data_IF_689333968214
#
_entry.id   IF_689333968214
#
_cell.length_a   1.000
_cell.length_b   1.000
_cell.length_c   1.000
_cell.angle_alpha   90.00
_cell.angle_beta   90.00
_cell.angle_gamma   90.00
#
_symmetry.space_group_name_H-M   'P 1'
#
loop_
_entity.id
_entity.type
_entity.pdbx_description
1 polymer ?
#
# COMPACT_ATOMS: atom_id res chain seq x y z
N UNK A 1 8.03 -12.99 -7.05
CA UNK A 1 8.89 -12.00 -5.86
C UNK A 1 7.96 -11.44 -4.99
N UNK A 2 7.05 -10.42 -5.32
CA UNK A 2 6.57 -9.35 -4.51
C UNK A 2 5.54 -10.70 -3.51
N UNK A 3 4.86 -11.60 -4.35
CA UNK A 3 4.31 -12.73 -3.24
C UNK A 3 5.24 -13.68 -2.01
N UNK A 4 6.37 -13.67 -2.62
CA UNK A 4 7.24 -14.46 -1.64
C UNK A 4 8.03 -13.50 -0.75
N UNK A 5 8.18 -12.10 -0.94
CA UNK A 5 8.17 -11.18 0.01
C UNK A 5 7.10 -10.75 0.95
N UNK A 6 5.66 -10.91 0.61
CA UNK A 6 4.52 -10.56 1.26
C UNK A 6 4.81 -11.62 2.35
N UNK A 7 4.57 -12.67 1.77
CA UNK A 7 4.04 -13.82 2.39
C UNK A 7 5.40 -14.17 4.39
N UNK A 8 6.63 -13.79 3.47
CA UNK A 8 7.62 -13.69 4.39
C UNK A 8 7.46 -12.43 5.67
N UNK A 9 7.23 -11.48 4.74
CA UNK A 9 7.41 -10.30 5.41
C UNK A 9 6.03 -10.43 6.58
N UNK A 10 5.14 -10.44 6.72
CA UNK A 10 3.71 -10.68 6.77
C UNK A 10 3.39 -11.95 7.82
N UNK A 11 3.87 -13.18 7.54
CA UNK A 11 3.86 -14.08 8.58
C UNK A 11 3.75 -14.00 10.17
N UNK A 12 4.19 -12.96 10.62
CA UNK A 12 4.28 -12.86 11.91
C UNK A 12 3.34 -11.81 12.72
N UNK A 13 2.22 -11.41 11.85
CA UNK A 13 1.52 -10.67 11.60
C UNK A 13 -0.25 -11.29 12.59
N UNK A 14 -0.80 -10.23 13.19
CA UNK A 14 -1.89 -10.54 13.89
C UNK A 14 -3.24 -11.14 12.77
N UNK A 15 -3.65 -11.98 12.67
CA UNK A 15 -4.71 -12.41 11.42
C UNK A 15 -3.93 -12.54 9.82
N UNK A 16 -2.92 -12.67 10.33
CA UNK A 16 -2.46 -13.00 8.69
C UNK A 16 -2.72 -14.36 8.34
N UNK A 17 -2.77 -13.89 6.88
CA UNK A 17 -3.27 -15.52 6.39
C UNK A 17 -2.87 -15.67 5.05
N UNK A 18 -1.83 -16.21 4.92
CA UNK A 18 -0.38 -16.53 3.43
C UNK A 18 -1.97 -16.45 2.45
N UNK A 19 -1.14 -15.79 1.44
CA UNK A 19 -2.10 -15.77 0.12
C UNK A 19 -1.28 -17.09 -0.37
N UNK A 20 -2.10 -17.65 -1.91
CA UNK A 20 -1.97 -18.81 -2.60
C UNK A 20 -1.29 -17.90 -3.71
N UNK A 21 -0.49 -18.69 -4.74
CA UNK A 21 0.11 -17.85 -5.56
C UNK A 21 -1.45 -17.37 -6.53
N UNK A 22 -1.94 -18.04 -6.59
CA UNK A 22 -2.91 -17.99 -7.83
C UNK A 22 -3.95 -16.36 -7.59
N UNK A 23 -4.39 -16.07 -5.93
CA UNK A 23 -5.00 -15.14 -5.62
C UNK A 23 -4.35 -14.64 -5.52
N UNK A 24 -2.89 -14.29 -5.11
CA UNK A 24 -1.90 -13.08 -5.25
C UNK A 24 -1.71 -12.36 -6.61
N UNK A 25 -1.36 -13.49 -7.35
CA UNK A 25 -1.87 -12.77 -8.68
C UNK A 25 -3.04 -12.37 -9.62
N UNK A 26 -4.17 -12.40 -9.34
CA UNK A 26 -5.52 -12.18 -9.43
C UNK A 26 -6.01 -10.79 -8.65
N UNK A 27 -5.30 -10.46 -7.68
CA UNK A 27 -5.05 -9.13 -6.83
C UNK A 27 -4.43 -8.29 -7.94
N UNK A 28 -3.59 -8.74 -7.87
CA UNK A 28 -2.22 -8.09 -8.96
C UNK A 28 -2.85 -7.56 -10.05
N UNK A 29 -3.54 -8.44 -10.76
CA UNK A 29 -4.23 -8.24 -12.36
C UNK A 29 -5.41 -7.53 -11.98
N UNK A 30 -6.19 -7.38 -11.01
CA UNK A 30 -7.29 -6.66 -10.51
C UNK A 30 -6.22 -4.67 -10.52
N UNK A 31 -5.46 -4.88 -9.55
CA UNK A 31 -4.72 -3.32 -9.70
C UNK A 31 -4.08 -2.80 -11.02
N UNK A 32 -3.91 -3.76 -11.73
CA UNK A 32 -3.41 -3.14 -12.79
C UNK A 32 -3.36 -2.29 -13.99
N UNK A 33 -5.22 -2.17 -12.74
CA UNK A 33 -5.74 -0.68 -14.49
C UNK A 33 -5.78 0.19 -13.06
N UNK A 34 -5.46 0.42 -11.71
CA UNK A 34 -5.48 1.86 -11.49
C UNK A 34 -3.71 2.10 -11.01
N UNK A 35 -2.62 1.14 -11.08
CA UNK A 35 -1.38 1.24 -10.50
C UNK A 35 -1.13 2.21 -11.48
N UNK A 36 -0.04 2.95 -10.82
CA UNK A 36 1.38 4.04 -11.14
C UNK A 36 2.51 3.00 -10.74
N UNK A 37 2.90 2.54 -11.61
CA UNK A 37 4.23 1.22 -11.98
C UNK A 37 5.24 1.66 -10.86
N UNK A 38 5.42 3.16 -10.89
CA UNK A 38 6.66 3.79 -9.92
C UNK A 38 6.32 3.94 -8.53
N UNK A 39 5.41 4.00 -8.00
CA UNK A 39 4.56 3.83 -6.71
C UNK A 39 4.92 2.17 -6.00
N UNK A 40 5.76 1.47 -6.73
CA UNK A 40 6.12 0.10 -6.64
C UNK A 40 7.56 -0.07 -6.72
N UNK A 41 8.85 -0.45 -5.49
CA UNK A 41 9.85 -0.32 -5.21
C UNK A 41 9.84 -1.27 -4.95
N UNK A 42 10.81 -2.48 -5.69
CA UNK A 42 11.45 -3.66 -4.85
C UNK A 42 13.26 -3.66 -4.97
N UNK A 43 13.59 -3.55 -3.95
CA UNK A 43 14.91 -4.10 -3.19
C UNK A 43 15.57 -5.24 -3.27
N UNK A 44 16.95 -5.27 -3.53
CA UNK A 44 17.73 -6.78 -4.01
C UNK A 44 18.84 -6.31 -3.21
N UNK A 45 19.58 -7.54 -2.61
CA UNK A 45 20.82 -7.46 -1.96
C UNK A 45 21.18 -8.97 -2.94
N UNK A 46 22.56 -9.02 -3.46
CA UNK A 46 23.03 -9.94 -4.40
C UNK A 46 22.12 -10.28 -4.72
N UNK A 47 21.33 -9.81 -5.45
CA UNK A 47 20.77 -10.48 -6.58
C UNK A 47 19.53 -10.78 -5.85
N UNK A 48 19.40 -11.38 -4.83
CA UNK A 48 18.15 -11.61 -4.01
C UNK A 48 17.18 -10.58 -3.67
N UNK A 49 15.89 -10.52 -4.00
CA UNK A 49 14.97 -10.29 -3.57
C UNK A 49 14.27 -9.80 -2.04
N UNK A 50 15.25 -8.74 -1.86
CA UNK A 50 15.29 -8.24 0.18
C UNK A 50 14.03 -7.82 0.12
N UNK A 51 13.75 -6.95 -0.31
CA UNK A 51 12.33 -6.08 0.57
C UNK A 51 11.32 -5.58 -0.98
N UNK A 52 10.29 -4.87 -0.67
CA UNK A 52 9.23 -4.65 -1.53
C UNK A 52 8.45 -2.81 -0.81
N UNK A 53 7.88 -2.35 -1.26
CA UNK A 53 7.26 -1.17 -1.57
C UNK A 53 6.42 -0.68 -2.16
N UNK A 54 5.24 -1.13 -1.83
CA UNK A 54 3.88 -1.25 -2.52
C UNK A 54 2.99 0.35 -2.58
N UNK A 55 2.60 0.94 -3.42
CA UNK A 55 1.70 1.99 -3.34
C UNK A 55 0.69 2.45 -4.38
N UNK A 56 -0.79 2.22 -4.31
CA UNK A 56 -1.40 2.84 -5.18
C UNK A 56 -2.20 4.11 -5.31
N UNK A 57 -2.73 4.63 -6.29
CA UNK A 57 -3.22 5.84 -6.57
C UNK A 57 -4.54 6.07 -5.70
N UNK A 58 -4.38 7.19 -4.61
CA UNK A 58 -6.19 7.19 -4.19
C UNK A 58 -7.81 7.31 -4.96
N UNK A 59 -7.56 6.46 -5.86
CA UNK A 59 -8.63 6.53 -6.79
C UNK A 59 -10.40 6.67 -6.47
N UNK A 60 -10.22 7.25 -4.81
CA UNK A 60 -11.89 7.27 -4.14
C UNK A 60 -11.97 8.84 -3.92
N UNK A 61 -10.76 9.21 -4.05
CA UNK A 61 -10.92 10.59 -4.42
C UNK A 61 -11.45 11.35 -5.66
N UNK A 62 -11.59 10.61 -7.19
CA UNK A 62 -12.23 10.55 -8.29
C UNK A 62 -13.81 9.97 -8.09
N UNK A 63 -14.09 9.19 -7.41
CA UNK A 63 -14.75 8.63 -7.60
C UNK A 63 -15.73 10.00 -6.53
N UNK A 64 -15.21 10.14 -5.39
CA UNK A 64 -16.30 11.42 -4.59
C UNK A 64 -16.55 12.68 -5.66
N UNK A 65 -15.77 12.98 -6.68
CA UNK A 65 -15.89 13.70 -7.40
C UNK A 65 -16.43 13.46 -8.52
N UNK A 66 -17.06 12.42 -8.72
CA UNK A 66 -18.21 11.65 -10.24
C UNK A 66 -19.85 12.28 -9.94
N UNK A 67 -19.70 12.27 -8.08
CA UNK A 67 -21.32 12.21 -7.47
C UNK A 67 -21.90 10.66 -7.19
N UNK A 68 -23.02 10.67 -6.44
CA UNK A 68 -23.62 9.69 -6.11
C UNK A 68 -24.83 9.02 -7.46
N UNK A 69 -24.05 8.70 -8.40
CA UNK A 69 -24.92 7.91 -9.16
C UNK A 69 -24.52 6.15 -9.05
N UNK A 70 -25.75 6.13 -7.74
CA UNK A 70 -26.15 4.44 -7.08
C UNK A 70 -26.59 3.56 -7.49
N UNK A 71 -26.80 3.44 -8.91
CA UNK A 71 -27.52 2.50 -9.64
C UNK A 71 -26.89 2.23 -11.25
N UNK A 72 -25.60 2.93 -11.92
CA UNK A 72 -24.97 2.49 -12.73
C UNK A 72 -23.16 2.61 -12.53
N UNK A 73 -23.24 1.09 -12.32
CA UNK A 73 -22.24 1.31 -11.54
C UNK A 73 -20.96 1.15 -12.96
N UNK A 74 -21.74 0.47 -14.54
CA UNK A 74 -20.18 1.23 -15.32
C UNK A 74 -20.18 2.52 -15.87
N UNK A 75 -21.33 3.00 -15.95
CA UNK A 75 -20.69 4.54 -16.23
C UNK A 75 -19.85 4.89 -15.01
N UNK A 76 -19.98 4.66 -13.93
CA UNK A 76 -18.92 4.88 -13.00
C UNK A 76 -17.76 4.68 -12.79
N UNK A 77 -17.62 3.19 -13.78
CA UNK A 77 -16.34 2.52 -14.45
C UNK A 77 -15.79 3.79 -15.12
N UNK A 78 -16.65 3.59 -16.73
CA UNK A 78 -16.33 4.51 -17.38
C UNK A 78 -15.93 5.82 -17.08
N UNK A 79 -16.66 6.43 -16.70
CA UNK A 79 -16.26 7.94 -16.21
C UNK A 79 -14.71 7.90 -15.09
N UNK A 80 -14.46 7.06 -14.07
CA UNK A 80 -13.21 6.71 -13.51
C UNK A 80 -11.91 6.50 -14.59
N UNK A 81 -12.17 5.91 -15.65
CA UNK A 81 -10.98 5.65 -17.11
C UNK A 81 -11.07 7.70 -17.65
N UNK A 82 -11.93 7.49 -17.85
CA UNK A 82 -12.48 8.70 -18.97
C UNK A 82 -11.93 10.28 -18.25
N UNK A 83 -11.56 9.86 -16.58
CA UNK A 83 -11.40 10.76 -15.63
C UNK A 83 -9.75 11.16 -15.23
N UNK A 84 -9.15 11.49 -16.45
CA UNK A 84 -7.85 11.54 -16.68
C UNK A 84 -6.82 12.71 -15.10
N UNK A 85 -7.61 13.03 -14.50
CA UNK A 85 -7.45 13.58 -13.51
C UNK A 85 -6.31 12.54 -12.32
N UNK A 86 -5.40 12.85 -12.19
CA UNK A 86 -5.02 12.45 -11.29
C UNK A 86 -5.06 12.13 -9.56
N UNK A 87 -5.20 11.03 -9.04
CA UNK A 87 -5.58 11.19 -7.82
C UNK A 87 -4.41 12.70 -7.13
N UNK A 88 -4.45 13.21 -6.02
CA UNK A 88 -3.98 14.07 -5.33
C UNK A 88 -3.15 12.84 -4.56
N UNK A 89 -3.63 12.30 -4.19
CA UNK A 89 -2.81 11.37 -2.97
C UNK A 89 -2.96 9.77 -3.38
N UNK A 90 -2.01 9.26 -2.61
CA UNK A 90 -1.84 7.53 -2.41
C UNK A 90 -1.45 7.40 -1.86
N UNK A 91 -2.44 5.56 -1.43
CA UNK A 91 -2.66 4.94 -0.21
C UNK A 91 -0.91 3.87 -0.75
N UNK A 92 -0.13 4.14 0.38
CA UNK A 92 0.78 2.82 0.82
C UNK A 92 0.05 1.37 1.79
N UNK A 93 -0.17 0.46 0.61
CA UNK A 93 -0.43 -0.35 1.37
C UNK A 93 0.13 -1.52 1.46
N UNK A 94 1.60 -1.76 1.06
CA UNK A 94 2.31 -2.91 0.92
C UNK A 94 3.96 -2.69 1.19
N UNK A 95 4.07 -2.84 3.02
CA UNK A 95 5.75 -2.69 2.87
C UNK A 95 6.25 -3.75 3.40
N UNK A 96 6.77 -4.46 2.56
CA UNK A 96 7.97 -5.59 3.08
C UNK A 96 9.31 -6.01 2.77
N UNK A 97 9.70 -6.39 4.16
CA UNK A 97 11.17 -6.48 4.11
C UNK A 97 11.55 -8.01 4.80
N UNK A 98 12.25 -9.10 3.82
CA UNK A 98 12.78 -10.26 4.53
C UNK A 98 12.92 -10.28 6.27
N UNK A 99 12.19 -11.09 6.59
CA UNK A 99 12.77 -11.44 8.07
C UNK A 99 14.44 -11.36 8.00
N UNK A 100 15.24 -12.08 7.41
CA UNK A 100 16.70 -12.14 7.22
C UNK A 100 17.33 -10.74 6.97
N UNK A 101 16.47 -9.63 5.98
CA UNK A 101 17.46 -8.26 5.94
C UNK A 101 16.60 -7.69 6.91
N UNK A 102 16.13 -7.67 7.87
CA UNK A 102 15.23 -6.67 8.79
C UNK A 102 16.81 -5.75 9.49
N UNK A 103 16.57 -4.93 9.89
CA UNK A 103 17.20 -4.00 10.71
C UNK A 103 18.56 -3.68 10.06
N UNK A 104 18.44 -3.49 8.54
CA UNK A 104 19.06 -2.86 7.11
C UNK A 104 19.06 -1.81 7.02
N UNK A 105 17.70 -0.92 8.08
CA UNK A 105 16.92 -0.01 6.92
C UNK A 105 16.62 0.35 5.55
N UNK A 106 16.43 -0.45 4.84
CA UNK A 106 15.93 -1.32 4.02
C UNK A 106 14.50 0.00 3.53
N UNK A 107 13.29 -0.66 4.39
CA UNK A 107 12.20 -0.01 4.65
C UNK A 107 12.67 1.90 4.64
N UNK A 108 13.49 2.54 5.42
CA UNK A 108 13.79 4.06 5.10
C UNK A 108 14.26 3.96 3.57
N UNK A 109 15.00 3.42 3.41
CA UNK A 109 15.37 3.55 1.92
C UNK A 109 14.27 3.97 0.70
N UNK A 110 13.34 2.31 0.61
CA UNK A 110 12.18 2.80 0.41
C UNK A 110 11.62 3.71 0.21
N UNK A 111 10.97 4.14 1.58
CA UNK A 111 10.18 5.22 1.75
C UNK A 111 10.72 6.65 1.54
N UNK A 112 12.06 6.62 1.61
CA UNK A 112 12.56 8.31 1.31
C UNK A 112 12.65 7.95 -0.40
N UNK A 113 12.82 6.99 -1.13
CA UNK A 113 12.96 7.09 -2.77
C UNK A 113 11.53 7.40 -3.03
N UNK A 114 10.65 6.67 -2.50
CA UNK A 114 8.81 6.75 -2.86
C UNK A 114 8.41 8.25 -2.67
N UNK A 115 9.03 8.89 -1.59
CA UNK A 115 8.87 10.46 -1.36
C UNK A 115 8.93 10.75 -2.36
N UNK A 116 10.65 11.18 -3.07
CA UNK A 116 11.31 11.91 -4.07
C UNK A 116 10.39 11.21 -5.40
N UNK A 117 9.91 9.82 -5.79
CA UNK A 117 8.95 9.98 -6.82
C UNK A 117 7.67 10.36 -7.22
N UNK A 118 6.87 10.48 -5.97
CA UNK A 118 5.44 10.79 -5.12
C UNK A 118 6.08 12.29 -5.63
N UNK A 119 6.74 13.07 -5.18
CA UNK A 119 6.89 14.16 -5.24
C UNK A 119 7.09 15.12 -6.89
N UNK A 120 8.01 14.39 -7.77
CA UNK A 120 8.42 14.56 -9.15
C UNK A 120 6.58 14.42 -9.67
N UNK A 121 6.01 13.45 -9.63
CA UNK A 121 4.82 12.84 -9.95
C UNK A 121 3.31 14.15 -9.55
N UNK A 122 3.82 14.96 -8.52
CA UNK A 122 2.40 15.62 -8.23
C UNK A 122 1.94 15.23 -7.26
N UNK A 123 1.86 13.87 -6.49
CA UNK A 123 1.29 13.86 -5.03
C UNK A 123 1.67 14.46 -4.25
N UNK A 124 0.44 14.70 -3.17
CA UNK A 124 0.36 15.95 -2.57
C UNK A 124 0.61 15.48 -1.05
N UNK A 125 0.03 14.22 -1.09
CA UNK A 125 -0.34 13.08 0.26
C UNK A 125 0.01 11.92 -0.17
N UNK A 126 0.52 10.99 0.90
CA UNK A 126 0.56 10.02 1.39
C UNK A 126 -0.60 8.80 2.62
N UNK A 127 -1.12 8.72 2.16
CA UNK A 127 -2.16 7.37 3.13
C UNK A 127 -1.53 6.40 3.68
N UNK A 128 -0.89 6.38 4.69
CA UNK A 128 0.02 5.01 4.97
C UNK A 128 -0.97 4.22 5.61
N UNK A 129 -1.09 3.19 5.43
CA UNK A 129 -2.08 1.74 5.56
C UNK A 129 -2.35 1.77 6.77
N UNK A 130 -2.82 0.70 7.32
CA UNK A 130 -3.03 0.45 9.02
C UNK A 130 -1.49 -0.05 9.12
N UNK A 131 -1.14 0.67 10.25
CA UNK A 131 0.48 0.31 10.98
C UNK A 131 -0.74 -0.26 12.37
N UNK A 132 -0.13 -1.71 12.91
CA UNK A 132 -0.40 -2.57 14.38
C UNK A 132 0.07 -1.29 15.60
N UNK A 133 -0.93 -1.10 16.37
CA UNK A 133 -0.15 -0.11 17.46
C UNK A 133 1.38 -0.69 18.06
N UNK A 134 0.94 -1.96 18.45
CA UNK A 134 2.51 -3.01 18.73
C UNK A 134 3.80 -2.24 17.96
N UNK A 135 3.28 -2.12 16.37
CA UNK A 135 4.41 -1.88 15.65
C UNK A 135 5.62 -0.89 15.51
N UNK A 136 6.05 -0.56 16.85
CA UNK A 136 7.09 0.43 17.23
C UNK A 136 7.90 0.97 16.39
N UNK A 137 8.37 0.14 15.57
CA UNK A 137 9.75 0.54 14.60
C UNK A 137 8.78 1.02 13.11
N UNK A 138 7.94 0.09 13.13
CA UNK A 138 7.51 1.03 11.33
C UNK A 138 6.01 2.44 12.20
N UNK A 139 6.22 2.49 12.66
CA UNK A 139 5.84 3.72 13.34
C UNK A 139 6.70 4.85 13.66
N UNK A 140 8.00 5.02 14.22
CA UNK A 140 8.73 5.84 14.39
C UNK A 140 9.59 6.11 13.33
N UNK A 141 9.28 4.82 12.05
CA UNK A 141 10.00 5.45 10.55
C UNK A 141 9.08 6.03 10.07
N UNK A 142 7.38 5.96 9.72
CA UNK A 142 6.82 7.18 9.35
C UNK A 142 6.40 8.39 9.85
N UNK A 143 6.68 8.70 11.14
CA UNK A 143 6.61 9.62 12.11
C UNK A 143 8.11 10.48 11.36
N UNK A 144 9.27 9.84 11.55
CA UNK A 144 10.36 10.97 11.23
C UNK A 144 10.08 10.63 10.04
N UNK A 145 9.56 10.95 8.93
CA UNK A 145 9.03 10.89 7.43
C UNK A 145 8.41 12.05 8.10
N UNK A 146 7.76 12.31 8.51
CA UNK A 146 6.42 13.68 8.90
C UNK A 146 5.14 13.09 9.06
N UNK A 147 4.88 12.00 8.74
CA UNK A 147 3.84 11.16 9.08
C UNK A 147 2.75 11.72 10.32
N UNK A 148 1.10 11.72 10.49
CA UNK A 148 0.67 11.98 11.38
C UNK A 148 -0.46 11.19 11.67
N UNK A 149 -0.68 10.57 12.75
CA UNK A 149 -1.53 9.45 12.69
C UNK A 149 -2.97 10.09 12.19
N UNK A 150 -4.08 10.14 11.84
CA UNK A 150 -5.23 10.30 11.45
C UNK A 150 -6.57 9.57 11.75
N UNK A 151 -6.30 8.37 11.75
CA UNK A 151 -7.36 7.44 12.24
C UNK A 151 -6.46 6.49 12.96
N UNK A 152 -7.78 6.22 14.42
CA UNK A 152 -7.26 4.91 14.62
C UNK A 152 -8.45 3.79 14.94
N UNK A 153 -8.10 2.93 14.05
CA UNK A 153 -9.63 1.47 14.50
C UNK A 153 -8.98 0.83 15.71
N UNK A 154 -10.36 0.29 16.10
CA UNK A 154 -10.82 -1.24 17.23
C UNK A 154 -11.43 -2.01 16.08
N UNK A 155 -10.59 -3.35 16.80
CA UNK A 155 -11.32 -4.48 16.50
C UNK A 155 -12.07 -4.91 17.90
N UNK A 156 -13.16 -5.27 17.64
CA UNK A 156 -13.88 -6.13 18.96
C UNK A 156 -14.46 -7.53 18.12
N UNK A 157 -13.68 -7.98 19.18
CA UNK A 157 -14.24 -9.23 19.29
C UNK A 157 -15.51 -9.73 20.55
N UNK A 158 -16.55 -10.65 19.96
CA UNK A 158 -17.31 -11.23 21.07
C UNK A 158 -17.51 -12.74 20.92
N UNK A 159 -17.45 -13.18 21.80
CA UNK A 159 -17.97 -14.64 21.90
C UNK A 159 -19.37 -14.98 21.36
N UNK A 160 -19.73 -16.23 20.70
CA UNK A 160 -20.97 -16.52 19.86
C UNK A 160 -21.13 -17.49 20.53
N UNK A 161 -22.04 -17.59 21.90
CA UNK A 161 -22.61 -18.69 22.52
C UNK A 161 -23.15 -19.82 21.96
#
# INVERSE_FOLDING_TARGET
EMFEIYNNAWNDNYGFVPFTEEEFSHIIDNMRLIMDKGLFIFLYIKDEPAAFFGGVPNVIENLSAIGNFRHMELLRALKLIMFKRRPKGFRLGYLGVKSKFRRLGLDGVMLWKQKIYARKRGYEYCDIGWVLDDNAMTIRLVEMMGAKPSKTYRIFEKPIG
#
